data_IF_759369327737
#
_entry.id   IF_759369327737
#
_cell.length_a   1.000
_cell.length_b   1.000
_cell.length_c   1.000
_cell.angle_alpha   90.00
_cell.angle_beta   90.00
_cell.angle_gamma   90.00
#
_symmetry.space_group_name_H-M   'P 1'
#
loop_
_entity.id
_entity.type
_entity.pdbx_description
1 polymer ?
#
# COMPACT_ATOMS: atom_id res chain seq x y z
N UNK A 1 -0.53 -8.17 9.07
CA UNK A 1 -1.33 -6.90 9.04
C UNK A 1 -0.40 -5.70 9.01
N UNK A 2 -0.08 -5.64 10.20
CA UNK A 2 0.56 -4.76 11.02
C UNK A 2 2.16 -3.99 9.94
N UNK A 3 3.01 -5.34 10.22
CA UNK A 3 4.26 -5.47 8.77
C UNK A 3 4.09 -5.09 7.51
N UNK A 4 3.27 -5.44 7.00
CA UNK A 4 2.96 -5.38 5.43
C UNK A 4 2.43 -4.07 4.93
N UNK A 5 1.61 -3.31 5.83
CA UNK A 5 1.06 -1.94 5.52
C UNK A 5 2.36 -1.05 5.97
N UNK A 6 3.03 -1.27 6.61
CA UNK A 6 4.04 -0.35 7.10
C UNK A 6 5.68 -0.72 6.28
N UNK A 7 5.92 -1.53 5.45
CA UNK A 7 6.46 -2.13 4.41
C UNK A 7 6.29 -1.28 3.46
N UNK A 8 5.22 -1.39 3.06
CA UNK A 8 4.44 -0.50 1.87
C UNK A 8 4.94 0.78 2.52
N UNK A 9 3.81 1.43 3.15
CA UNK A 9 4.14 2.87 3.64
C UNK A 9 6.22 3.20 3.47
N UNK A 10 6.58 2.55 3.79
CA UNK A 10 8.24 3.03 4.14
C UNK A 10 8.22 2.57 2.64
N UNK A 11 8.46 1.88 1.83
CA UNK A 11 8.66 1.70 0.35
C UNK A 11 8.21 3.24 -0.24
N UNK A 12 7.04 3.22 -0.12
CA UNK A 12 6.47 4.78 -0.93
C UNK A 12 7.31 5.58 -0.61
N UNK A 13 7.33 5.95 0.68
CA UNK A 13 8.36 7.37 1.12
C UNK A 13 9.54 7.26 0.74
N UNK A 14 10.41 6.27 0.51
CA UNK A 14 11.62 6.19 -0.33
C UNK A 14 11.44 6.19 -1.54
N UNK A 15 10.73 5.83 -1.95
CA UNK A 15 10.66 5.48 -3.73
C UNK A 15 9.93 7.04 -4.57
N UNK A 16 9.00 7.52 -4.03
CA UNK A 16 8.47 8.52 -4.46
C UNK A 16 8.15 9.47 -3.42
N UNK A 17 8.53 9.56 -2.24
CA UNK A 17 8.64 10.63 -1.36
C UNK A 17 7.83 11.30 -0.50
N UNK A 18 6.78 10.29 -0.32
CA UNK A 18 5.33 10.39 -0.33
C UNK A 18 5.23 9.80 1.56
N UNK A 19 5.22 10.79 2.31
CA UNK A 19 5.14 10.39 3.94
C UNK A 19 4.93 9.64 4.41
N UNK A 20 3.80 8.50 4.27
CA UNK A 20 2.78 7.83 4.05
C UNK A 20 3.28 6.75 5.66
N UNK A 21 4.27 6.52 6.27
CA UNK A 21 4.35 6.20 7.46
C UNK A 21 3.95 7.46 9.02
N UNK A 22 4.30 8.48 8.44
CA UNK A 22 3.43 9.34 9.65
C UNK A 22 2.32 9.38 9.06
N UNK A 23 1.30 9.71 8.09
CA UNK A 23 -0.02 9.50 8.35
C UNK A 23 -0.91 8.76 8.34
N UNK A 24 -1.96 9.08 8.60
CA UNK A 24 -3.52 8.17 8.60
C UNK A 24 -3.28 7.16 6.94
N UNK A 25 -4.27 6.49 6.75
CA UNK A 25 -4.29 6.38 5.53
C UNK A 25 -5.38 6.70 4.34
N UNK A 26 -6.03 7.73 5.43
CA UNK A 26 -7.14 8.65 4.56
C UNK A 26 -6.28 10.01 3.82
N UNK A 27 -5.22 10.45 5.21
CA UNK A 27 -4.35 11.64 4.85
C UNK A 27 -3.48 11.13 3.64
N UNK A 28 -2.96 9.67 3.51
CA UNK A 28 -2.09 9.26 2.76
C UNK A 28 -2.84 9.32 1.38
N UNK A 29 -4.07 8.77 0.70
CA UNK A 29 -4.91 8.78 -0.24
C UNK A 29 -5.53 9.86 -0.45
N UNK A 30 -5.48 11.12 0.51
CA UNK A 30 -5.73 12.41 -0.26
C UNK A 30 -4.52 13.15 -0.90
N UNK A 31 -4.00 12.82 -0.18
CA UNK A 31 -1.82 13.30 -1.07
C UNK A 31 -1.69 12.56 -2.13
N UNK A 32 -1.87 11.08 -2.02
CA UNK A 32 -1.75 10.15 -3.32
C UNK A 32 -2.68 10.63 -4.15
N UNK A 33 -3.72 10.74 -4.42
CA UNK A 33 -4.76 11.52 -5.29
C UNK A 33 -4.31 12.63 -6.00
N UNK A 34 -3.81 13.31 -5.37
CA UNK A 34 -2.85 15.38 -5.55
C UNK A 34 -2.11 14.77 -6.47
N UNK A 35 -0.76 13.73 -6.20
CA UNK A 35 0.17 13.36 -6.60
C UNK A 35 -0.02 12.84 -8.20
N UNK A 36 1.15 13.24 -9.02
CA UNK A 36 0.68 12.86 -10.65
C UNK A 36 2.01 11.78 -10.94
N UNK A 37 2.94 11.50 -9.64
CA UNK A 37 3.98 10.02 -9.72
C UNK A 37 3.78 8.82 -10.26
N UNK A 38 2.43 8.66 -9.49
CA UNK A 38 1.87 7.05 -9.63
C UNK A 38 0.58 7.38 -10.51
N UNK A 39 0.78 6.24 -11.76
CA UNK A 39 -0.37 6.05 -12.37
C UNK A 39 -1.69 5.55 -11.66
N UNK A 40 -3.27 6.75 -12.40
CA UNK A 40 -4.15 6.02 -11.47
C UNK A 40 -4.50 4.68 -11.38
N UNK A 41 -4.00 3.62 -12.11
CA UNK A 41 -4.20 2.09 -12.07
C UNK A 41 -3.48 1.47 -10.25
N UNK A 42 -2.19 2.28 -10.10
CA UNK A 42 -1.39 2.04 -8.86
C UNK A 42 -1.87 2.94 -7.21
N UNK A 43 -2.36 4.09 -8.07
CA UNK A 43 -3.43 4.38 -7.01
C UNK A 43 -4.14 4.08 -6.70
N UNK A 44 -5.03 2.78 -7.82
CA UNK A 44 -6.60 2.37 -7.11
C UNK A 44 -5.70 1.20 -5.94
N UNK A 45 -4.80 0.92 -6.85
CA UNK A 45 -4.36 -0.52 -6.01
C UNK A 45 -4.02 -0.78 -4.75
N UNK A 46 -3.07 0.64 -4.18
CA UNK A 46 -2.85 1.26 -2.75
C UNK A 46 -3.76 1.58 -2.31
N UNK A 47 -5.27 2.05 -2.97
CA UNK A 47 -6.55 2.60 -1.94
C UNK A 47 -6.82 1.26 -1.36
N UNK A 48 -7.16 0.68 -2.61
CA UNK A 48 -7.69 -0.85 -1.92
C UNK A 48 -7.06 -1.83 -0.99
N UNK A 49 -5.69 -1.66 -0.73
CA UNK A 49 -4.57 -1.96 -0.14
C UNK A 49 -4.68 -1.80 1.53
N UNK A 50 -4.72 -0.35 1.47
CA UNK A 50 -4.71 0.72 2.75
C UNK A 50 -5.65 0.38 3.69
N UNK A 51 -7.24 0.28 2.60
CA UNK A 51 -8.30 0.14 3.12
C UNK A 51 -8.28 -1.16 3.75
N UNK A 52 -7.81 -2.05 3.10
CA UNK A 52 -8.13 -3.46 3.58
C UNK A 52 -7.61 -3.68 4.60
N UNK A 53 -6.42 -3.22 4.96
CA UNK A 53 -5.38 -3.34 6.42
C UNK A 53 -5.97 -2.38 7.21
N UNK A 54 -6.91 -1.31 6.99
CA UNK A 54 -7.86 -0.85 8.45
C UNK A 54 -9.06 -1.21 8.33
N UNK A 55 -9.39 -1.97 7.75
CA UNK A 55 -10.37 -3.21 8.23
C UNK A 55 -9.81 -3.98 8.87
N UNK A 56 -9.01 -4.79 8.34
CA UNK A 56 -8.61 -5.83 9.35
C UNK A 56 -7.64 -5.65 11.25
N UNK A 57 -7.25 -4.29 10.70
CA UNK A 57 -6.72 -3.31 11.79
C UNK A 57 -7.92 -3.22 12.93
N UNK A 58 -9.00 -2.83 12.44
CA UNK A 58 -10.20 -1.96 13.10
C UNK A 58 -11.27 -2.89 13.60
N UNK A 59 -11.43 -3.86 12.19
CA UNK A 59 -12.99 -4.95 12.60
C UNK A 59 -12.46 -5.79 13.11
N UNK A 60 -11.19 -6.56 14.00
CA UNK A 60 -10.43 -7.64 14.86
C UNK A 60 -11.07 -9.06 13.81
N UNK A 61 -11.60 -8.72 12.34
CA UNK A 61 -11.63 -9.74 11.53
C UNK A 61 -10.19 -10.51 11.34
N UNK A 62 -10.37 -11.86 11.13
CA UNK A 62 -9.14 -12.53 11.71
C UNK A 62 -9.50 -12.92 10.35
N UNK A 63 -8.45 -12.17 9.11
CA UNK A 63 -8.98 -12.68 7.76
C UNK A 63 -8.29 -14.05 7.43
N UNK A 64 -9.14 -14.74 6.33
CA UNK A 64 -8.28 -16.34 5.98
C UNK A 64 -6.78 -16.30 5.38
N UNK A 65 -6.63 -17.15 5.70
CA UNK A 65 -5.20 -17.35 5.34
C UNK A 65 -4.75 -17.10 3.64
N UNK A 66 -6.12 -17.19 3.17
CA UNK A 66 -5.96 -17.28 1.69
C UNK A 66 -6.02 -15.81 1.35
N UNK A 67 -7.04 -14.49 1.97
CA UNK A 67 -6.86 -13.07 2.04
C UNK A 67 -5.21 -12.35 2.67
N UNK A 68 -4.57 -13.07 3.16
CA UNK A 68 -3.25 -12.97 3.93
C UNK A 68 -2.51 -13.48 2.49
N UNK A 69 -2.58 -14.33 2.17
CA UNK A 69 -1.63 -14.77 0.95
C UNK A 69 -1.33 -13.65 -0.12
N UNK A 70 -2.88 -13.33 -0.68
CA UNK A 70 -3.31 -12.38 -1.73
C UNK A 70 -3.04 -11.02 -1.31
N UNK A 71 -3.07 -10.70 0.08
CA UNK A 71 -2.72 -9.44 -0.02
C UNK A 71 -1.05 -9.49 -0.26
N UNK A 72 -0.24 -10.42 0.19
CA UNK A 72 0.78 -10.34 0.35
C UNK A 72 1.62 -10.18 -0.80
N UNK A 73 1.03 -10.91 -1.86
CA UNK A 73 0.96 -11.22 -3.05
C UNK A 73 1.37 -10.08 -3.94
N UNK A 74 -0.31 -9.35 -3.72
CA UNK A 74 -0.36 -7.83 -4.47
C UNK A 74 0.70 -6.78 -4.11
N UNK A 75 1.41 -6.94 -2.68
CA UNK A 75 2.23 -6.16 -2.30
C UNK A 75 3.82 -6.09 -2.64
N UNK A 76 3.81 -7.59 -2.85
CA UNK A 76 5.41 -8.33 -3.93
C UNK A 76 5.01 -7.60 -5.00
N UNK A 77 3.68 -7.99 -5.66
CA UNK A 77 3.86 -7.28 -7.26
C UNK A 77 3.86 -5.72 -7.76
N UNK A 78 3.27 -5.05 -6.71
CA UNK A 78 3.24 -3.87 -6.91
C UNK A 78 5.13 -3.26 -6.56
N UNK A 79 5.71 -3.90 -5.64
CA UNK A 79 6.94 -3.75 -5.24
C UNK A 79 8.04 -3.99 -6.74
N UNK A 80 7.67 -5.29 -7.08
CA UNK A 80 8.26 -5.79 -8.24
C UNK A 80 8.25 -5.35 -9.60
N UNK A 81 7.24 -4.35 -9.74
CA UNK A 81 6.47 -3.75 -11.00
C UNK A 81 6.92 -2.40 -10.85
N UNK A 82 7.35 -2.00 -9.47
CA UNK A 82 7.50 -0.13 -9.43
C UNK A 82 8.89 -0.22 -9.46
N UNK A 83 10.03 -1.22 -8.85
CA UNK A 83 10.75 -1.80 -9.04
C UNK A 83 11.77 -1.31 -10.20
N UNK A 84 12.33 -0.33 -10.81
CA UNK A 84 13.25 0.15 -12.03
C UNK A 84 13.91 -1.17 -12.25
N UNK A 85 13.22 -1.60 -13.78
CA UNK A 85 14.94 -2.31 -14.48
C UNK A 85 15.41 -1.80 -14.31
N UNK A 86 17.14 -1.71 -13.94
CA UNK A 86 17.82 -1.53 -14.43
C UNK A 86 18.49 -1.90 -15.27
N UNK A 87 18.34 -0.85 -16.74
CA UNK A 87 18.86 -1.19 -17.88
C UNK A 87 20.47 0.05 -17.93
#
# INVERSE_FOLDING_TARGET
YHGVSDILRRYLERRFGLHAPERTTEEFLAELATDDTLVPEHKTLLTQFLQHCDLVKFAKLTPSEEQIQHTFDACRDVIEQTKEVGA
#
